data_IF_148612415901
#
_entry.id   IF_148612415901
#
_cell.length_a   1.000
_cell.length_b   1.000
_cell.length_c   1.000
_cell.angle_alpha   90.00
_cell.angle_beta   90.00
_cell.angle_gamma   90.00
#
_symmetry.space_group_name_H-M   'P 1'
#
loop_
_entity.id
_entity.type
_entity.pdbx_description
1 polymer ?
#
# COMPACT_ATOMS: atom_id res chain seq x y z
N UNK A 1 -6.66 30.61 -13.23
CA UNK A 1 -6.76 29.04 -14.21
C UNK A 1 -7.52 28.20 -13.47
N UNK A 2 -7.92 27.44 -14.69
CA UNK A 2 -8.76 26.34 -13.65
C UNK A 2 -7.69 25.32 -13.47
N UNK A 3 -7.16 24.66 -12.32
CA UNK A 3 -6.15 23.42 -12.26
C UNK A 3 -7.27 21.83 -12.17
N UNK A 4 -8.64 21.78 -12.18
CA UNK A 4 -9.29 20.58 -12.11
C UNK A 4 -9.13 20.42 -13.50
N UNK A 5 -9.10 20.92 -14.87
CA UNK A 5 -8.86 20.62 -16.23
C UNK A 5 -7.26 21.03 -16.76
N UNK A 6 -6.17 21.20 -16.36
CA UNK A 6 -5.42 21.80 -16.76
C UNK A 6 -3.95 20.82 -16.00
N UNK A 7 -4.66 20.58 -15.05
CA UNK A 7 -3.17 19.94 -14.00
C UNK A 7 -3.04 18.60 -13.73
N UNK A 8 -2.36 17.61 -13.93
CA UNK A 8 -1.83 16.70 -13.53
C UNK A 8 -0.96 16.33 -12.15
N UNK A 9 -2.10 15.82 -11.66
CA UNK A 9 -1.10 15.83 -9.81
C UNK A 9 -0.84 14.29 -9.53
N UNK A 10 0.82 14.20 -9.58
CA UNK A 10 1.79 13.22 -9.36
C UNK A 10 1.94 12.71 -7.84
N UNK A 11 1.82 11.63 -7.42
CA UNK A 11 1.99 11.48 -5.62
C UNK A 11 2.86 9.85 -5.91
N UNK A 12 3.24 10.04 -4.90
CA UNK A 12 3.98 8.22 -4.17
C UNK A 12 3.46 8.31 -2.97
N UNK A 13 3.00 6.65 -3.15
CA UNK A 13 2.46 5.62 -1.76
C UNK A 13 3.28 4.71 -1.66
N UNK A 14 4.15 4.01 -0.55
CA UNK A 14 4.71 3.76 0.13
C UNK A 14 3.71 2.49 0.94
N UNK A 15 4.24 1.35 0.12
CA UNK A 15 3.02 -0.11 1.05
C UNK A 15 3.56 -0.78 1.38
N UNK A 16 3.87 -0.96 2.53
CA UNK A 16 4.62 -1.88 4.25
C UNK A 16 3.70 -2.99 4.12
N UNK A 17 4.19 -4.47 3.61
CA UNK A 17 2.84 -5.83 3.45
C UNK A 17 2.28 -6.10 5.00
N UNK A 18 3.62 -6.16 5.63
CA UNK A 18 3.50 -5.72 7.16
C UNK A 18 2.65 -5.70 8.27
N UNK A 19 2.26 -4.02 7.49
CA UNK A 19 1.11 -3.23 8.43
C UNK A 19 -0.25 -4.10 8.18
N UNK A 20 -0.58 -5.20 7.83
CA UNK A 20 -1.67 -5.42 7.98
C UNK A 20 -1.92 -6.55 9.60
N UNK A 21 -2.44 -6.74 10.47
CA UNK A 21 -2.51 -7.51 11.83
C UNK A 21 -3.13 -8.49 11.23
N UNK A 22 -2.46 -9.70 11.55
CA UNK A 22 -2.74 -11.14 10.55
C UNK A 22 -3.70 -11.25 11.73
N UNK A 23 -5.69 -11.29 11.53
CA UNK A 23 -6.57 -11.58 11.94
C UNK A 23 -5.89 -13.06 12.21
N UNK A 24 -6.17 -13.68 12.98
CA UNK A 24 -5.75 -14.96 13.31
C UNK A 24 -7.03 -15.55 14.49
N UNK A 25 -7.68 -16.40 14.09
CA UNK A 25 -8.80 -17.08 15.31
C UNK A 25 -8.30 -18.06 16.12
N UNK A 26 -7.92 -18.18 17.37
CA UNK A 26 -7.38 -19.26 18.21
C UNK A 26 -8.68 -19.95 18.26
N UNK A 27 -8.44 -21.48 18.11
CA UNK A 27 -9.76 -21.87 19.38
C UNK A 27 -10.00 -21.38 20.95
N UNK A 28 -10.72 -21.87 21.25
CA UNK A 28 -11.78 -21.33 22.40
C UNK A 28 -11.10 -22.14 23.36
N UNK A 29 -9.93 -21.27 24.45
CA UNK A 29 -8.86 -21.94 25.27
C UNK A 29 -7.37 -22.37 24.75
N UNK A 30 -7.23 -22.09 23.91
CA UNK A 30 -5.63 -21.83 23.53
C UNK A 30 -5.01 -20.50 23.17
N UNK A 31 -4.15 -20.11 23.42
CA UNK A 31 -3.30 -19.00 23.37
C UNK A 31 -2.61 -19.13 21.88
N UNK A 32 -2.85 -18.03 20.89
CA UNK A 32 -2.03 -18.56 20.02
C UNK A 32 -0.72 -17.63 20.12
N UNK A 33 0.01 -18.10 20.12
CA UNK A 33 1.34 -17.36 19.92
C UNK A 33 2.08 -17.59 18.66
N UNK A 34 2.00 -16.83 17.77
CA UNK A 34 2.60 -16.72 16.70
C UNK A 34 3.80 -16.31 16.41
N UNK A 35 4.91 -17.07 16.59
CA UNK A 35 6.14 -16.61 16.33
C UNK A 35 6.66 -16.56 15.04
N UNK A 36 6.27 -15.45 14.38
CA UNK A 36 6.17 -14.63 13.21
C UNK A 36 7.20 -14.55 12.80
N UNK A 37 7.87 -15.39 11.89
CA UNK A 37 9.55 -14.93 11.21
C UNK A 37 9.27 -13.98 10.50
N UNK A 38 10.28 -13.02 11.20
CA UNK A 38 10.41 -11.71 10.35
C UNK A 38 10.85 -11.42 9.15
N UNK A 39 10.52 -11.89 8.15
CA UNK A 39 10.43 -11.72 6.70
C UNK A 39 10.46 -10.30 6.19
N UNK A 40 11.58 -9.82 6.33
CA UNK A 40 12.01 -8.27 5.75
C UNK A 40 10.82 -8.22 4.87
N UNK A 41 9.86 -7.74 4.72
CA UNK A 41 8.93 -8.09 3.60
C UNK A 41 8.61 -6.95 3.01
N UNK A 42 9.52 -6.91 1.54
CA UNK A 42 9.47 -6.05 0.39
C UNK A 42 8.08 -4.73 -0.09
N UNK A 43 8.67 -3.91 0.53
CA UNK A 43 7.80 -2.80 0.70
C UNK A 43 7.39 -2.51 -1.16
N UNK A 44 5.94 -1.89 -1.37
CA UNK A 44 6.25 -1.82 -2.94
C UNK A 44 5.65 -0.47 -2.54
N UNK A 45 6.39 0.27 -3.68
CA UNK A 45 6.07 2.01 -3.99
C UNK A 45 5.05 2.07 -5.21
N UNK A 46 3.94 2.98 -5.25
CA UNK A 46 3.27 3.12 -6.01
C UNK A 46 2.91 4.95 -6.49
N UNK A 47 3.34 5.03 -7.67
CA UNK A 47 3.44 6.67 -8.15
C UNK A 47 2.71 6.56 -8.92
N UNK A 48 1.62 7.44 -8.66
CA UNK A 48 0.38 7.85 -9.24
C UNK A 48 -0.50 9.00 -9.93
N UNK A 49 -0.40 8.98 -10.98
CA UNK A 49 -0.61 10.56 -11.88
C UNK A 49 -2.72 10.09 -12.26
N UNK A 50 -3.04 11.39 -11.94
CA UNK A 50 -4.48 11.77 -12.04
C UNK A 50 -4.74 13.04 -11.96
N UNK A 51 -5.54 13.20 -12.73
CA UNK A 51 -6.77 14.14 -13.39
C UNK A 51 -7.90 14.63 -12.68
N UNK A 52 -8.55 15.27 -12.63
CA UNK A 52 -10.22 15.85 -12.32
C UNK A 52 -11.04 14.61 -12.76
N UNK A 53 -10.78 13.71 -13.88
CA UNK A 53 -11.54 13.60 -14.51
C UNK A 53 -11.40 11.86 -14.22
N UNK A 54 -10.09 11.54 -14.17
CA UNK A 54 -9.59 10.12 -13.53
C UNK A 54 -7.96 9.85 -13.43
N UNK A 55 -8.19 8.70 -13.41
CA UNK A 55 -6.36 8.47 -13.47
C UNK A 55 -5.81 8.46 -14.64
N UNK A 56 -4.59 9.17 -15.07
CA UNK A 56 -4.03 8.65 -16.05
C UNK A 56 -3.13 7.61 -15.84
N UNK A 57 -1.93 7.49 -15.24
CA UNK A 57 -1.16 6.31 -14.96
C UNK A 57 -1.27 6.02 -13.52
N UNK A 58 -0.76 4.56 -13.46
CA UNK A 58 -0.18 4.04 -12.07
C UNK A 58 1.12 3.63 -12.40
N UNK A 59 2.06 3.50 -11.98
CA UNK A 59 3.71 2.55 -11.76
C UNK A 59 3.70 1.99 -10.32
N UNK A 60 4.53 0.54 -10.32
CA UNK A 60 4.89 0.07 -9.04
C UNK A 60 6.30 -0.13 -9.51
N UNK A 61 6.64 0.60 -8.28
CA UNK A 61 8.31 0.65 -7.75
C UNK A 61 8.07 -0.17 -6.79
N UNK A 62 9.28 -1.93 -7.09
CA UNK A 62 9.23 -2.47 -6.31
C UNK A 62 10.89 -2.66 -5.58
N UNK A 63 11.26 -1.65 -5.72
CA UNK A 63 12.93 -1.36 -5.44
C UNK A 63 12.82 -0.36 -3.72
N UNK A 64 11.62 -0.35 -3.09
CA UNK A 64 11.56 0.35 -1.85
C UNK A 64 11.36 0.05 -0.68
#
# INVERSE_FOLDING_TARGET
MDFSKNCVFIDVATFHINMKSSRVWAPKGKVEIDTIPVKEAHSHSIIGSILSVGIVNIYIDDYA
#
